data_IF_011312326954
#
_entry.id   IF_011312326954
#
_cell.length_a   1.000
_cell.length_b   1.000
_cell.length_c   1.000
_cell.angle_alpha   90.00
_cell.angle_beta   90.00
_cell.angle_gamma   90.00
#
_symmetry.space_group_name_H-M   'P 1'
#
loop_
_entity.id
_entity.type
_entity.pdbx_description
1 polymer ?
#
# COMPACT_ATOMS: atom_id res chain seq x y z
N UNK A 1 23.41 -33.84 -7.88
CA UNK A 1 23.63 -33.40 -6.63
C UNK A 1 22.58 -32.32 -6.12
N UNK A 2 22.06 -32.89 -4.89
CA UNK A 2 20.93 -31.40 -3.93
C UNK A 2 22.48 -30.26 -3.53
N UNK A 3 22.13 -28.89 -3.95
CA UNK A 3 22.36 -27.88 -3.87
C UNK A 3 22.43 -27.44 -2.34
N UNK A 4 23.90 -28.11 -1.72
CA UNK A 4 24.09 -27.40 -0.06
C UNK A 4 22.71 -26.50 0.33
N UNK A 5 22.35 -27.02 1.44
CA UNK A 5 21.36 -26.92 2.00
C UNK A 5 21.47 -26.08 3.38
N UNK A 6 21.96 -24.82 2.83
CA UNK A 6 22.55 -24.35 4.56
C UNK A 6 21.30 -24.02 5.84
N UNK A 7 21.42 -24.56 6.97
CA UNK A 7 20.44 -24.75 8.15
C UNK A 7 20.38 -23.12 8.25
N UNK A 8 18.71 -23.49 8.51
CA UNK A 8 18.11 -21.98 8.22
C UNK A 8 17.44 -22.27 9.90
N UNK A 9 18.00 -21.33 10.88
CA UNK A 9 17.53 -20.47 12.18
C UNK A 9 15.66 -20.73 11.75
N UNK A 10 15.09 -21.21 12.64
CA UNK A 10 13.50 -21.45 12.78
C UNK A 10 13.35 -20.51 13.91
N UNK A 11 12.66 -19.16 14.32
CA UNK A 11 12.29 -18.34 15.14
C UNK A 11 10.84 -18.91 15.41
N UNK A 12 10.61 -19.34 16.99
CA UNK A 12 9.32 -19.79 17.31
C UNK A 12 8.54 -18.29 17.70
N UNK A 13 8.76 -17.25 17.28
CA UNK A 13 7.74 -15.97 17.05
C UNK A 13 6.35 -16.72 16.61
N UNK A 14 5.39 -15.60 17.06
CA UNK A 14 3.60 -16.07 17.53
C UNK A 14 3.65 -15.08 15.62
N UNK A 15 4.62 -14.44 15.31
CA UNK A 15 4.28 -13.63 14.17
C UNK A 15 4.83 -14.17 12.65
N UNK A 16 3.43 -14.43 12.30
CA UNK A 16 3.15 -15.00 10.47
C UNK A 16 3.65 -13.43 9.60
N UNK A 17 4.10 -14.29 8.96
CA UNK A 17 4.90 -13.11 7.84
C UNK A 17 3.75 -12.61 6.97
N UNK A 18 3.30 -11.36 6.79
CA UNK A 18 2.31 -10.64 5.83
C UNK A 18 2.64 -10.82 4.24
N UNK A 19 1.82 -11.82 4.03
CA UNK A 19 1.76 -12.43 2.79
C UNK A 19 1.41 -12.01 1.65
N UNK A 20 0.62 -12.31 0.47
CA UNK A 20 0.22 -12.02 0.03
C UNK A 20 -1.57 -11.37 -0.21
N UNK A 21 -2.31 -11.64 0.62
CA UNK A 21 -3.14 -11.87 1.06
C UNK A 21 -3.75 -10.06 1.51
N UNK A 22 -2.16 -9.72 2.28
CA UNK A 22 -2.60 -8.74 3.01
C UNK A 22 -2.40 -7.52 2.01
N UNK A 23 -1.32 -7.48 1.30
CA UNK A 23 -1.33 -6.55 -0.40
C UNK A 23 -2.46 -6.57 -0.99
N UNK A 24 -2.90 -7.59 -0.90
CA UNK A 24 -4.84 -7.99 -1.91
C UNK A 24 -5.56 -7.24 -1.06
N UNK A 25 -5.54 -7.49 0.44
CA UNK A 25 -6.41 -6.10 1.33
C UNK A 25 -6.15 -4.90 1.08
N UNK A 26 -4.53 -4.27 0.81
CA UNK A 26 -4.55 -3.39 0.76
C UNK A 26 -5.17 -2.60 -0.94
N UNK A 27 -4.93 -3.72 -1.72
CA UNK A 27 -5.65 -3.12 -3.09
C UNK A 27 -6.86 -3.12 -3.19
N UNK A 28 -7.77 -4.15 -2.65
CA UNK A 28 -9.29 -3.84 -2.50
C UNK A 28 -9.72 -2.52 -1.28
N UNK A 29 -9.10 -2.22 -0.53
CA UNK A 29 -9.35 -0.96 0.61
C UNK A 29 -8.65 0.06 -0.32
N UNK A 30 -8.01 0.38 -1.06
CA UNK A 30 -7.95 1.42 -1.88
C UNK A 30 -9.00 1.55 -3.33
N UNK A 31 -9.10 0.68 -3.81
CA UNK A 31 -10.24 0.55 -5.10
C UNK A 31 -11.45 1.21 -4.21
N UNK A 32 -11.79 0.75 -2.69
CA UNK A 32 -12.73 1.42 -2.06
C UNK A 32 -12.81 3.04 -1.78
N UNK A 33 -11.51 2.86 -0.94
CA UNK A 33 -11.44 4.14 -1.19
C UNK A 33 -11.10 5.38 -2.35
N UNK A 34 -11.01 5.10 -3.57
CA UNK A 34 -11.08 5.71 -4.68
C UNK A 34 -13.01 6.17 -4.90
N UNK A 35 -13.51 4.95 -4.63
CA UNK A 35 -15.01 5.48 -4.87
C UNK A 35 -15.51 5.83 -4.13
N UNK A 36 -15.75 5.86 -3.17
CA UNK A 36 -15.34 6.79 -1.65
C UNK A 36 -15.51 8.17 -1.79
N UNK A 37 -14.50 8.50 -1.81
CA UNK A 37 -13.35 9.72 -1.77
C UNK A 37 -13.33 10.40 -2.99
N UNK A 38 -13.65 11.83 -3.01
CA UNK A 38 -13.62 12.83 -4.32
C UNK A 38 -12.68 13.24 -4.73
N UNK A 39 -11.37 12.76 -4.04
CA UNK A 39 -10.12 13.37 -4.40
C UNK A 39 -8.68 12.33 -3.73
N UNK A 40 -7.45 12.27 -4.65
CA UNK A 40 -7.01 11.18 -4.20
C UNK A 40 -5.03 12.23 -4.73
N UNK A 41 -4.31 11.86 -3.42
CA UNK A 41 -3.27 12.77 -3.00
C UNK A 41 -2.38 11.35 -2.72
N UNK A 42 -0.92 12.09 -3.04
CA UNK A 42 0.02 11.32 -3.40
C UNK A 42 1.31 12.49 -2.54
N UNK A 43 1.43 11.66 -1.41
CA UNK A 43 2.88 12.49 -0.58
C UNK A 43 4.08 11.92 -0.46
N UNK A 44 5.32 12.61 -0.48
CA UNK A 44 6.86 11.85 -0.22
C UNK A 44 7.09 11.70 1.12
N UNK A 45 7.36 10.90 1.73
CA UNK A 45 7.89 11.63 3.25
C UNK A 45 9.41 10.56 3.27
N UNK A 46 10.23 11.84 3.94
CA UNK A 46 11.55 10.86 4.94
C UNK A 46 11.54 10.97 5.81
N UNK A 47 11.97 9.79 6.75
CA UNK A 47 12.42 9.84 8.05
C UNK A 47 10.93 9.37 8.62
N UNK A 48 10.11 9.12 8.49
CA UNK A 48 8.58 9.02 8.80
C UNK A 48 8.61 8.43 10.23
N UNK A 49 8.32 8.89 11.55
CA UNK A 49 7.90 8.22 13.00
C UNK A 49 6.54 7.60 12.83
N UNK A 50 6.80 6.13 13.07
CA UNK A 50 5.13 5.82 13.65
C UNK A 50 3.83 6.89 14.69
N UNK A 51 5.05 7.57 15.35
CA UNK A 51 3.99 8.36 16.52
C UNK A 51 3.35 9.15 16.08
N UNK A 52 4.03 10.04 15.03
CA UNK A 52 3.62 11.56 14.41
C UNK A 52 2.63 11.46 13.45
N UNK A 53 2.87 9.68 12.66
CA UNK A 53 2.02 9.23 11.88
C UNK A 53 0.74 8.88 12.32
N UNK A 54 0.77 8.41 13.26
CA UNK A 54 -0.53 8.27 14.11
C UNK A 54 -1.49 8.96 14.55
N UNK A 55 -0.91 9.90 15.02
CA UNK A 55 -1.87 11.27 15.19
C UNK A 55 -2.50 12.01 14.26
N UNK A 56 -1.60 11.93 13.33
CA UNK A 56 -1.99 12.99 11.74
C UNK A 56 -3.09 11.83 11.14
N UNK A 57 -3.11 10.69 11.39
CA UNK A 57 -3.82 9.66 10.92
C UNK A 57 -5.55 10.12 11.67
N UNK A 58 -5.20 10.32 13.18
CA UNK A 58 -6.51 10.05 14.03
C UNK A 58 -6.83 11.87 13.70
N UNK A 59 -6.53 12.80 13.82
CA UNK A 59 -6.76 13.62 13.48
C UNK A 59 -7.42 13.43 11.75
N UNK A 60 -7.27 13.04 10.71
CA UNK A 60 -7.96 12.89 9.77
C UNK A 60 -8.69 11.97 9.42
N UNK A 61 -8.96 10.95 10.39
CA UNK A 61 -9.66 9.61 10.33
C UNK A 61 -11.25 10.06 9.84
N UNK A 62 -11.82 11.11 10.14
CA UNK A 62 -12.99 11.27 10.31
C UNK A 62 -13.03 12.31 7.82
N UNK A 63 -12.87 12.57 7.51
CA UNK A 63 -12.04 13.08 6.56
C UNK A 63 -11.41 12.18 5.32
N UNK A 64 -10.84 11.09 5.83
CA UNK A 64 -9.64 10.69 4.73
C UNK A 64 -9.06 9.72 5.36
N UNK A 65 -8.82 8.80 4.06
CA UNK A 65 -7.92 7.27 4.42
C UNK A 65 -6.13 7.29 3.49
N UNK A 66 -5.74 7.03 4.85
CA UNK A 66 -4.30 6.70 4.55
C UNK A 66 -3.80 5.36 4.45
N UNK A 67 -3.14 5.09 3.16
CA UNK A 67 -2.54 3.98 2.72
C UNK A 67 -0.76 4.00 2.59
N UNK A 68 -0.43 3.39 3.18
CA UNK A 68 1.05 3.21 3.19
C UNK A 68 1.58 1.85 2.68
N UNK A 69 2.47 1.85 1.65
CA UNK A 69 2.58 0.28 0.91
C UNK A 69 3.53 -0.24 0.19
N UNK A 70 3.74 -1.26 -0.84
CA UNK A 70 4.68 -1.06 -1.60
C UNK A 70 4.49 -0.10 -3.33
N UNK A 71 5.23 0.69 -3.54
CA UNK A 71 4.51 1.78 -4.71
C UNK A 71 4.12 1.09 -5.95
N UNK A 72 4.91 0.06 -6.38
CA UNK A 72 4.06 -1.50 -7.29
C UNK A 72 2.78 -1.80 -6.91
N UNK A 73 2.36 -2.16 -5.93
CA UNK A 73 0.85 -2.66 -5.36
C UNK A 73 0.28 -1.42 -5.52
N UNK A 74 0.47 0.30 -5.58
CA UNK A 74 -0.23 0.88 -4.91
C UNK A 74 -0.73 1.00 -6.44
N UNK A 75 0.50 1.19 -7.47
CA UNK A 75 0.47 1.35 -8.95
C UNK A 75 -0.71 0.61 -9.77
N UNK A 76 -0.50 -0.72 -9.34
CA UNK A 76 -1.45 -1.71 -9.70
C UNK A 76 -2.89 -1.47 -9.46
N UNK A 77 -2.92 -0.75 -8.02
CA UNK A 77 -4.40 -0.34 -7.24
C UNK A 77 -5.22 0.87 -7.76
N UNK A 78 -4.41 1.67 -8.61
CA UNK A 78 -4.95 2.64 -9.49
C UNK A 78 -5.04 2.79 -10.57
N UNK A 79 -4.48 1.62 -11.13
CA UNK A 79 -4.42 1.49 -12.73
C UNK A 79 -2.85 1.68 -13.48
N UNK A 80 -2.19 0.90 -14.06
CA UNK A 80 -1.08 1.28 -14.43
C UNK A 80 -1.39 1.60 -16.36
N UNK A 81 -2.71 1.09 -17.24
CA UNK A 81 -3.00 1.21 -18.01
C UNK A 81 -4.04 2.05 -17.91
N UNK A 82 -4.41 2.53 -19.02
CA UNK A 82 -5.87 3.05 -19.41
C UNK A 82 -7.24 2.39 -19.26
N UNK A 83 -6.36 0.72 -19.84
CA UNK A 83 -7.77 -0.08 -19.29
C UNK A 83 -8.18 -0.27 -18.29
N UNK A 84 -7.48 -0.62 -17.50
CA UNK A 84 -7.39 -0.45 -16.09
C UNK A 84 -7.51 0.38 -14.71
N UNK A 85 -7.94 2.18 -15.72
CA UNK A 85 -8.40 3.08 -14.82
C UNK A 85 -9.45 2.50 -13.69
N UNK A 86 -9.30 2.56 -12.78
CA UNK A 86 -10.78 3.14 -12.04
C UNK A 86 -11.28 4.02 -12.29
N UNK A 87 -10.99 5.28 -12.43
CA UNK A 87 -11.74 6.88 -12.61
C UNK A 87 -10.50 7.22 -13.75
N UNK A 88 -10.95 7.88 -14.97
CA UNK A 88 -10.76 8.55 -15.79
C UNK A 88 -9.47 9.60 -15.58
N UNK A 89 -8.48 9.38 -15.62
CA UNK A 89 -7.11 10.66 -14.87
C UNK A 89 -6.51 10.08 -13.98
N UNK A 90 -6.89 8.87 -13.31
CA UNK A 90 -6.32 8.07 -11.75
C UNK A 90 -4.77 7.72 -12.02
N UNK A 91 -4.37 7.22 -13.69
CA UNK A 91 -3.30 6.86 -14.15
C UNK A 91 -2.33 7.86 -13.81
N UNK A 92 -2.60 9.01 -13.70
CA UNK A 92 -1.35 10.07 -13.51
C UNK A 92 -0.90 10.37 -12.44
N UNK A 93 -1.82 10.01 -11.58
CA UNK A 93 -1.42 9.76 -9.99
C UNK A 93 -0.23 8.36 -10.03
N UNK A 94 -0.69 7.51 -10.53
CA UNK A 94 0.20 5.98 -10.47
C UNK A 94 1.61 6.06 -10.82
N UNK A 95 1.66 7.46 -11.71
CA UNK A 95 2.85 7.19 -12.34
C UNK A 95 3.86 8.39 -11.49
N UNK A 96 3.23 9.13 -10.35
CA UNK A 96 3.90 10.23 -9.57
C UNK A 96 4.14 9.16 -7.81
N UNK A 97 3.53 7.97 -8.30
CA UNK A 97 4.29 6.75 -6.88
C UNK A 97 5.55 6.03 -6.85
N UNK A 98 7.07 7.09 -7.08
CA UNK A 98 7.95 6.82 -6.99
C UNK A 98 8.44 6.20 -5.84
#
# INVERSE_FOLDING_TARGET
MPKSKRNRAVTLSKTKKKGREHKEGVVNGIREAVEKYPSVYVFGYENMRNLKFKEFRDQLKSSSRFFLGSNKVMQVALGRSAADELRPGIRKVSKVCV
#
